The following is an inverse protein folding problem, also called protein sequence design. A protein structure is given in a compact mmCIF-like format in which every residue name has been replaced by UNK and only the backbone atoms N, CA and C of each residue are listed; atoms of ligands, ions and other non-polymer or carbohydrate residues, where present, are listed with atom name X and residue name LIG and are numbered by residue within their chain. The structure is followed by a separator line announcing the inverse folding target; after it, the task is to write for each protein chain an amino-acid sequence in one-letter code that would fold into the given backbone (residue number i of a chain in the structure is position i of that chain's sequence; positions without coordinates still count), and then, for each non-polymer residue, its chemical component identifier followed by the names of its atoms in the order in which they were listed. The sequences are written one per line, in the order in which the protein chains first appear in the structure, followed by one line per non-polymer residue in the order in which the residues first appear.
data_IF_861839929488
#
_entry.id   IF_861839929488
#
_cell.length_a   1.000
_cell.length_b   1.000
_cell.length_c   1.000
_cell.angle_alpha   90.00
_cell.angle_beta   90.00
_cell.angle_gamma   90.00
#
_symmetry.space_group_name_H-M   'P 1'
#
loop_
_entity.id
_entity.type
_entity.pdbx_description
1 polymer ?
#
# COMPACT_ATOMS: atom_id res chain seq x y z
N UNK A 1 3.03 -16.13 -16.20
CA UNK A 1 2.44 -15.45 -17.39
C UNK A 1 1.25 -14.59 -16.79
N UNK A 2 0.31 -15.49 -15.48
CA UNK A 2 -0.21 -14.90 -15.31
C UNK A 2 -0.23 -13.62 -14.30
N UNK A 3 0.73 -13.14 -13.34
CA UNK A 3 0.98 -12.16 -13.03
C UNK A 3 1.22 -11.25 -13.55
N UNK A 4 1.57 -10.96 -14.35
CA UNK A 4 1.79 -9.95 -15.22
C UNK A 4 0.25 -9.55 -16.06
N UNK A 5 -0.49 -10.70 -16.58
CA UNK A 5 -1.43 -9.99 -16.58
C UNK A 5 -2.12 -9.57 -15.91
N UNK A 6 -2.23 -9.79 -14.58
CA UNK A 6 -3.24 -9.31 -13.44
C UNK A 6 -2.76 -7.72 -13.18
N UNK A 7 -1.16 -7.52 -13.06
CA UNK A 7 -0.19 -6.70 -12.99
C UNK A 7 -0.94 -5.62 -13.84
N UNK A 8 -0.68 -5.96 -15.11
CA UNK A 8 -1.24 -4.69 -16.32
C UNK A 8 -2.63 -4.25 -15.73
N UNK A 9 -3.59 -5.76 -16.12
CA UNK A 9 -4.87 -5.08 -15.63
C UNK A 9 -5.56 -4.37 -14.49
N UNK A 10 -4.42 -4.53 -13.50
CA UNK A 10 -4.92 -3.46 -12.20
C UNK A 10 -3.85 -2.18 -12.78
N UNK A 11 -3.07 -2.28 -13.23
CA UNK A 11 -2.45 -0.84 -13.85
C UNK A 11 -3.22 -0.19 -14.90
N UNK A 12 -3.85 -0.62 -15.99
CA UNK A 12 -5.04 -0.36 -16.34
C UNK A 12 -6.17 0.65 -15.79
N UNK A 13 -6.83 -0.51 -14.60
CA UNK A 13 -7.42 0.37 -13.27
C UNK A 13 -7.26 1.35 -13.23
N UNK A 14 -6.17 1.91 -12.04
CA UNK A 14 -5.56 2.54 -11.90
C UNK A 14 -5.66 3.87 -12.71
N UNK A 15 -4.94 4.00 -14.70
CA UNK A 15 -5.55 4.73 -14.99
C UNK A 15 -6.85 4.80 -15.43
N UNK A 16 -7.56 4.63 -15.72
CA UNK A 16 -9.23 4.83 -15.27
C UNK A 16 -9.11 5.41 -13.83
N UNK A 17 -8.77 5.28 -12.81
CA UNK A 17 -9.05 5.69 -11.89
C UNK A 17 -8.36 7.24 -11.50
N UNK A 18 -7.59 7.64 -12.38
CA UNK A 18 -6.83 8.82 -12.59
C UNK A 18 -7.60 9.50 -13.62
N UNK A 19 -7.93 8.75 -14.55
CA UNK A 19 -8.69 9.75 -15.60
C UNK A 19 -9.93 10.32 -14.78
N UNK A 20 -10.99 9.42 -14.04
CA UNK A 20 -12.32 9.85 -13.43
C UNK A 20 -12.15 11.06 -12.40
N UNK A 21 -10.44 10.77 -11.56
CA UNK A 21 -9.91 12.04 -11.01
C UNK A 21 -9.80 13.17 -11.44
N UNK A 22 -9.32 12.96 -12.80
CA UNK A 22 -8.67 13.86 -13.59
C UNK A 22 -10.04 14.69 -13.87
N UNK A 23 -10.83 13.92 -14.52
CA UNK A 23 -12.08 14.83 -15.18
C UNK A 23 -13.51 15.31 -14.17
N UNK A 24 -13.32 15.03 -12.41
CA UNK A 24 -14.29 14.71 -11.54
C UNK A 24 -13.37 16.04 -10.87
N UNK A 25 -12.40 16.14 -10.18
CA UNK A 25 -11.83 16.76 -9.47
C UNK A 25 -11.66 18.49 -10.16
N UNK A 26 -10.91 18.34 -10.98
CA UNK A 26 -9.88 19.60 -11.92
C UNK A 26 -11.15 20.16 -12.79
N UNK A 27 -11.05 21.62 -12.66
CA UNK A 27 -11.53 22.28 -13.70
C UNK A 27 -10.99 22.92 -14.79
N UNK A 28 -9.94 23.26 -14.75
CA UNK A 28 -8.74 23.10 -16.08
C UNK A 28 -8.21 22.78 -16.82
N UNK A 29 -8.30 21.49 -16.91
CA UNK A 29 -8.13 19.84 -17.28
C UNK A 29 -5.99 20.21 -18.00
N UNK A 30 -5.93 20.81 -17.11
CA UNK A 30 -4.19 20.80 -17.82
C UNK A 30 -3.94 19.65 -17.99
N UNK A 31 -2.21 19.51 -18.25
CA UNK A 31 -1.28 18.35 -18.44
C UNK A 31 -0.72 18.62 -16.57
N UNK A 32 -0.69 19.34 -15.81
CA UNK A 32 -0.37 19.55 -14.63
C UNK A 32 -1.23 18.90 -13.65
N UNK A 33 -2.60 19.10 -14.00
CA UNK A 33 -3.87 18.37 -13.27
C UNK A 33 -3.97 17.10 -13.59
N UNK A 34 -3.46 16.79 -14.61
CA UNK A 34 -3.50 15.10 -14.60
C UNK A 34 -2.04 14.17 -14.30
N UNK A 35 -1.32 14.84 -13.85
CA UNK A 35 0.12 14.47 -12.92
C UNK A 35 -0.53 14.31 -11.62
N UNK A 36 -1.12 15.63 -11.38
CA UNK A 36 -1.74 15.72 -10.17
C UNK A 36 -2.63 14.65 -9.39
N UNK A 37 -3.58 14.17 -10.86
CA UNK A 37 -4.34 12.93 -10.78
C UNK A 37 -3.62 11.73 -10.20
N UNK A 38 -2.44 11.39 -11.40
CA UNK A 38 -1.81 10.50 -10.90
C UNK A 38 -1.14 10.54 -9.33
N UNK A 39 -0.66 11.74 -9.01
CA UNK A 39 0.15 11.92 -7.54
C UNK A 39 -0.78 11.30 -6.44
N UNK A 40 -2.08 11.86 -6.81
CA UNK A 40 -3.29 11.14 -5.61
C UNK A 40 -3.16 9.81 -5.60
N UNK A 41 -3.40 9.43 -6.52
CA UNK A 41 -3.57 7.46 -6.40
C UNK A 41 -2.48 6.95 -6.42
N UNK A 42 -1.08 7.48 -6.54
CA UNK A 42 0.35 7.14 -6.28
C UNK A 42 0.57 7.14 -4.77
N UNK A 43 0.14 8.76 -4.90
CA UNK A 43 -0.15 8.68 -2.76
C UNK A 43 -0.55 7.46 -2.03
N UNK A 44 -1.44 7.13 -2.13
CA UNK A 44 -2.34 6.07 -1.49
C UNK A 44 -1.70 4.66 -1.65
N UNK A 45 -1.39 4.06 -2.94
CA UNK A 45 -0.80 3.19 -2.81
C UNK A 45 0.86 3.01 -1.88
N UNK A 46 1.47 4.67 -2.05
CA UNK A 46 2.69 4.78 -1.19
C UNK A 46 2.55 4.70 0.45
N UNK A 47 1.73 5.57 0.97
CA UNK A 47 1.43 5.27 2.17
C UNK A 47 1.04 3.83 2.57
N UNK A 48 0.13 3.18 1.87
CA UNK A 48 -0.06 2.08 2.10
C UNK A 48 1.16 1.18 1.97
N UNK A 49 1.55 1.05 1.21
CA UNK A 49 3.23 0.28 0.68
C UNK A 49 4.18 0.49 2.35
N UNK A 50 4.14 1.73 3.18
CA UNK A 50 5.06 1.70 4.00
C UNK A 50 4.28 1.32 5.29
N UNK A 51 2.89 1.25 5.33
CA UNK A 51 2.18 0.88 6.12
C UNK A 51 2.51 -0.74 6.34
N UNK A 52 2.51 -1.44 4.98
CA UNK A 52 2.88 -3.15 4.77
C UNK A 52 4.29 -3.23 5.23
N UNK A 53 5.27 -2.18 4.54
CA UNK A 53 6.73 -2.57 5.32
C UNK A 53 6.83 -2.65 6.25
N UNK A 54 6.12 -1.87 7.32
CA UNK A 54 6.48 -2.11 9.01
C UNK A 54 5.60 -3.11 9.58
N UNK A 55 4.66 -3.63 8.70
CA UNK A 55 4.05 -5.10 9.35
C UNK A 55 4.56 -5.95 9.13
N UNK A 56 4.90 -6.26 7.94
CA UNK A 56 5.49 -7.06 7.53
C UNK A 56 7.05 -7.32 8.29
N UNK A 57 7.75 -6.34 7.79
CA UNK A 57 9.19 -5.95 8.95
C UNK A 57 8.71 -6.48 10.27
N UNK A 58 7.64 -7.30 10.85
CA UNK A 58 7.33 -7.63 12.37
C UNK A 58 7.67 -6.70 13.27
N UNK A 59 7.13 -5.52 12.92
CA UNK A 59 7.24 -4.35 13.98
C UNK A 59 6.10 -4.60 15.44
N UNK A 60 5.45 -4.42 14.55
CA UNK A 60 4.15 -4.99 15.10
C UNK A 60 3.92 -6.14 15.93
N UNK A 61 4.30 -7.58 15.27
CA UNK A 61 4.83 -8.40 16.15
C UNK A 61 5.74 -8.21 17.63
N UNK A 62 6.34 -7.68 17.27
CA UNK A 62 7.74 -7.14 18.30
C UNK A 62 6.69 -6.55 19.77
N UNK A 63 5.93 -5.37 19.24
CA UNK A 63 5.13 -5.25 19.77
C UNK A 63 4.23 -5.37 20.84
N UNK A 64 3.31 -6.65 20.10
CA UNK A 64 2.32 -7.25 20.68
C UNK A 64 3.24 -7.89 21.52
N UNK A 65 4.60 -8.52 20.79
CA UNK A 65 4.68 -9.71 22.01
C UNK A 65 5.41 -9.34 23.58
N UNK A 66 5.66 -8.08 23.08
CA UNK A 66 6.25 -6.89 24.34
C UNK A 66 5.48 -6.91 25.46
N UNK A 67 3.67 -6.38 24.70
CA UNK A 67 2.65 -6.55 25.80
C UNK A 67 2.10 -7.59 26.28
N UNK A 68 2.28 -8.84 25.35
CA UNK A 68 1.71 -10.32 25.65
C UNK A 68 2.82 -10.52 26.72
N UNK A 69 3.73 -10.69 26.80
CA UNK A 69 5.22 -10.72 28.04
C UNK A 69 4.87 -10.12 29.06
N UNK A 70 4.10 -8.71 29.18
CA UNK A 70 4.20 -7.83 30.16
C UNK A 70 2.50 -8.28 30.88
N UNK A 71 1.49 -8.45 30.10
CA UNK A 71 0.14 -8.99 30.58
C UNK A 71 0.79 -10.30 31.34
N UNK A 72 1.04 -11.10 30.74
CA UNK A 72 1.10 -12.78 31.18
C UNK A 72 2.33 -12.55 32.49
N UNK A 73 2.66 -11.97 32.53
CA UNK A 73 3.62 -11.12 34.30
C UNK A 73 2.78 -11.00 35.09
N UNK A 74 1.78 -9.49 34.71
CA UNK A 74 0.78 -8.86 35.36
C UNK A 74 -0.64 -9.63 35.97
N UNK A 75 -0.66 -10.17 34.66
CA UNK A 75 -2.79 -11.29 35.13
C UNK A 75 -1.81 -12.87 35.54
N UNK A 76 -1.87 -13.07 36.81
CA UNK A 76 -2.08 -14.32 37.57
C UNK A 76 -3.13 -14.70 37.34
N UNK A 77 -3.52 -15.80 36.15
CA UNK A 77 -4.78 -16.27 35.74
C UNK A 77 -4.96 -16.53 34.71
N UNK A 78 -5.45 -17.49 34.30
CA UNK A 78 -5.41 -18.68 32.74
C UNK A 78 -6.68 -17.46 31.53
N UNK A 79 -7.03 -16.12 31.77
CA UNK A 79 -7.47 -15.13 30.90
C UNK A 79 -6.55 -14.71 29.44
N UNK A 80 -5.65 -15.14 29.48
CA UNK A 80 -4.45 -15.08 28.43
C UNK A 80 -4.64 -15.88 27.61
N UNK A 81 -5.00 -17.61 27.26
CA UNK A 81 -4.34 -18.31 26.65
C UNK A 81 -5.22 -18.04 25.35
N UNK A 82 -6.99 -17.28 25.33
CA UNK A 82 -7.70 -17.23 24.00
C UNK A 82 -7.00 -16.39 22.93
N UNK A 83 -6.31 -15.09 23.61
CA UNK A 83 -5.88 -14.27 22.90
C UNK A 83 -4.08 -14.41 22.37
N UNK A 84 -3.32 -15.77 23.03
CA UNK A 84 -2.62 -16.65 22.25
C UNK A 84 -2.61 -17.54 20.82
N UNK A 85 -3.95 -17.49 20.38
CA UNK A 85 -4.05 -18.46 19.29
C UNK A 85 -4.62 -17.60 18.32
N UNK A 86 -4.41 -16.04 18.33
CA UNK A 86 -4.55 -14.89 17.17
C UNK A 86 -3.34 -14.86 16.16
N UNK A 87 -3.31 -15.39 14.86
CA UNK A 87 -2.13 -14.91 13.85
C UNK A 87 -1.77 -13.28 13.66
N UNK A 88 -0.18 -13.74 14.06
CA UNK A 88 -0.05 -12.80 14.16
C UNK A 88 -0.30 -11.54 12.61
N UNK A 89 -0.03 -10.17 13.09
CA UNK A 89 -0.67 -9.39 12.32
C UNK A 89 0.70 -9.32 11.16
N UNK A 90 1.66 -10.07 10.67
CA UNK A 90 2.58 -9.94 9.80
C UNK A 90 2.44 -11.46 8.91
N UNK A 91 1.65 -12.02 9.38
CA UNK A 91 0.68 -13.29 8.49
C UNK A 91 -0.63 -13.22 8.10
N UNK A 92 -1.30 -11.98 8.60
CA UNK A 92 -2.29 -12.00 7.87
C UNK A 92 -2.54 -11.32 6.55
N UNK A 93 -0.89 -11.11 6.05
CA UNK A 93 -0.74 -10.49 4.33
C UNK A 93 0.19 -11.45 3.77
N UNK A 94 -0.94 -11.55 2.53
CA UNK A 94 -0.07 -12.73 1.56
C UNK A 94 0.70 -11.75 1.37
N UNK A 95 2.08 -12.99 0.96
CA UNK A 95 3.18 -12.48 0.41
C UNK A 95 2.90 -12.11 -1.19
N UNK A 96 1.87 -12.38 -2.04
CA UNK A 96 1.32 -12.42 -3.20
C UNK A 96 0.91 -11.33 -3.12
N UNK A 97 -0.07 -10.55 -2.25
CA UNK A 97 -0.75 -9.35 -2.06
C UNK A 97 -0.11 -8.55 -1.84
N UNK A 98 1.20 -8.40 -1.21
CA UNK A 98 2.26 -7.84 -1.16
C UNK A 98 3.27 -7.25 -2.60
N UNK A 99 3.63 -8.59 -2.99
CA UNK A 99 3.86 -8.87 -3.89
C UNK A 99 3.36 -7.60 -5.45
N UNK A 100 2.13 -7.38 -4.98
CA UNK A 100 1.45 -6.87 -6.40
C UNK A 100 0.96 -5.79 -6.03
N UNK A 101 1.00 -5.18 -4.77
CA UNK A 101 1.02 -3.93 -4.68
C UNK A 101 2.31 -3.35 -4.51
N UNK A 102 3.20 -3.49 -4.13
CA UNK A 102 4.62 -2.94 -4.37
C UNK A 102 4.41 -3.26 -6.21
N UNK A 103 4.41 -3.92 -6.58
CA UNK A 103 4.93 -3.56 -7.93
C UNK A 103 4.19 -2.09 -8.33
N UNK A 104 2.36 -2.62 -8.34
CA UNK A 104 1.87 -1.36 -8.54
C UNK A 104 2.17 -0.09 -8.09
N UNK A 105 3.07 0.32 -6.85
CA UNK A 105 3.37 1.21 -6.49
C UNK A 105 4.67 1.70 -6.95
N UNK A 106 5.66 0.67 -7.46
CA UNK A 106 6.82 1.38 -8.10
C UNK A 106 6.66 1.64 -9.53
N UNK A 107 5.66 1.41 -10.29
CA UNK A 107 5.46 1.12 -11.59
C UNK A 107 4.42 2.61 -11.95
N UNK A 108 3.91 3.22 -10.66
CA UNK A 108 3.26 4.18 -10.59
C UNK A 108 3.73 5.56 -10.32
N UNK A 109 5.05 4.77 -9.62
CA UNK A 109 6.12 5.80 -9.33
C UNK A 109 6.93 6.18 -10.72
N UNK A 110 7.24 5.42 -11.16
CA UNK A 110 7.85 5.56 -12.70
C UNK A 110 7.18 6.34 -13.72
N UNK A 111 5.69 6.02 -13.86
CA UNK A 111 4.91 6.39 -14.88
C UNK A 111 4.51 7.89 -14.74
N UNK A 112 4.96 8.56 -13.21
CA UNK A 112 4.25 9.89 -12.66
C UNK A 112 5.67 9.92 -12.98
N UNK A 113 7.10 9.78 -12.72
CA UNK A 113 8.55 10.45 -12.61
C UNK A 113 8.67 10.97 -13.89
N UNK A 114 7.84 9.41 -14.68
CA UNK A 114 8.04 10.02 -16.41
C UNK A 114 7.26 11.02 -17.05
N UNK A 115 6.11 11.30 -16.58
CA UNK A 115 5.72 12.44 -16.81
C UNK A 115 5.81 13.69 -16.47
N UNK A 116 6.08 13.61 -14.93
CA UNK A 116 7.17 14.68 -14.72
C UNK A 116 8.20 15.48 -15.57
N UNK A 117 9.12 14.65 -15.80
CA UNK A 117 10.33 14.59 -16.91
C UNK A 117 9.24 15.50 -18.09
N UNK A 118 8.80 14.73 -18.73
CA UNK A 118 8.02 15.65 -20.16
C UNK A 118 7.16 16.51 -19.88
N UNK A 119 7.10 16.84 -18.39
CA UNK A 119 6.48 18.37 -18.05
C UNK A 119 7.69 18.99 -18.13
N UNK A 120 8.62 18.99 -17.63
CA UNK A 120 9.67 19.90 -17.36
C UNK A 120 10.37 20.04 -18.61
N UNK A 121 10.36 19.37 -19.48
CA UNK A 121 11.21 19.10 -21.21
C UNK A 121 10.32 19.55 -22.11
N UNK A 122 8.95 20.04 -22.00
CA UNK A 122 8.32 20.77 -22.40
C UNK A 122 7.92 22.26 -22.41
#
# INVERSE_FOLDING_TARGET
MANVKINSALFAVNLMIILVLFFGLFSNKSFLDFINGGFYVFSVYFILSLIFFVIKGKFFDGIIYSFRRFSSRVAKGNANEDYLQKRDPSETLSSQFLSIWYYQTIILAVFICFLLLLYYSL
#
